data_IF_545322630319
#
_entry.id   IF_545322630319
#
_cell.length_a   1.000
_cell.length_b   1.000
_cell.length_c   1.000
_cell.angle_alpha   90.00
_cell.angle_beta   90.00
_cell.angle_gamma   90.00
#
_symmetry.space_group_name_H-M   'P 1'
#
loop_
_entity.id
_entity.type
_entity.pdbx_description
1 polymer ?
#
# COMPACT_ATOMS: atom_id res chain seq x y z
N UNK A 1 -18.27 -4.33 23.79
CA UNK A 1 -16.88 -4.92 23.09
C UNK A 1 -16.88 -4.85 21.60
N UNK A 2 -17.65 -4.53 21.03
CA UNK A 2 -17.62 -4.35 19.19
C UNK A 2 -17.16 -3.02 19.27
N UNK A 3 -17.55 -1.68 19.65
CA UNK A 3 -17.62 -0.55 18.68
C UNK A 3 -15.80 -0.22 18.90
N UNK A 4 -15.16 -0.44 19.82
CA UNK A 4 -13.73 -0.16 19.45
C UNK A 4 -12.74 -0.94 18.38
N UNK A 5 -13.42 -2.12 18.41
CA UNK A 5 -12.91 -2.71 17.27
C UNK A 5 -13.13 -2.60 15.59
N UNK A 6 -14.77 -2.64 15.71
CA UNK A 6 -14.78 -1.61 14.77
C UNK A 6 -14.59 -0.47 14.27
N UNK A 7 -14.12 0.48 15.38
CA UNK A 7 -13.07 1.77 14.86
C UNK A 7 -11.72 1.34 14.13
N UNK A 8 -11.15 0.61 15.04
CA UNK A 8 -9.55 -0.11 14.68
C UNK A 8 -9.97 -0.74 13.20
N UNK A 9 -10.80 -1.66 12.78
CA UNK A 9 -10.83 -2.35 11.48
C UNK A 9 -11.21 -0.71 10.36
N UNK A 10 -12.07 0.00 10.53
CA UNK A 10 -12.01 1.29 9.85
C UNK A 10 -10.76 2.42 9.79
N UNK A 11 -10.09 2.22 10.49
CA UNK A 11 -8.85 2.96 10.78
C UNK A 11 -7.58 2.21 9.72
N UNK A 12 -7.50 1.09 9.70
CA UNK A 12 -6.90 0.05 8.83
C UNK A 12 -7.22 0.24 7.58
N UNK A 13 -8.83 0.03 7.60
CA UNK A 13 -9.05 0.41 5.96
C UNK A 13 -8.65 1.83 5.43
N UNK A 14 -8.95 2.94 6.12
CA UNK A 14 -8.27 3.85 5.66
C UNK A 14 -7.29 4.25 5.51
N UNK A 15 -6.39 3.45 6.30
CA UNK A 15 -5.06 3.69 5.94
C UNK A 15 -4.29 3.09 4.99
N UNK A 16 -5.21 1.55 4.44
CA UNK A 16 -4.98 0.74 3.60
C UNK A 16 -5.55 1.67 1.90
N UNK A 17 -6.39 2.70 2.37
CA UNK A 17 -6.91 2.91 1.09
C UNK A 17 -5.30 4.31 0.73
N UNK A 18 -5.09 5.19 1.84
CA UNK A 18 -4.08 6.05 2.14
C UNK A 18 -2.58 5.95 1.46
N UNK A 19 -2.62 4.73 1.41
CA UNK A 19 -1.01 3.60 1.11
C UNK A 19 -1.65 3.58 -0.40
N UNK A 20 -2.54 3.12 -1.20
CA UNK A 20 -2.84 2.92 -2.55
C UNK A 20 -2.41 4.36 -3.36
N UNK A 21 -3.18 5.08 -2.47
CA UNK A 21 -3.38 6.78 -3.24
C UNK A 21 -1.92 6.88 -2.94
N UNK A 22 -1.18 6.84 -2.20
CA UNK A 22 -0.07 7.84 -2.28
C UNK A 22 0.94 6.29 -2.93
N UNK A 23 0.70 5.74 -3.68
CA UNK A 23 1.37 4.72 -4.49
C UNK A 23 0.93 4.86 -5.53
N UNK A 24 -0.24 5.58 -6.07
CA UNK A 24 -0.43 5.61 -7.34
C UNK A 24 0.25 7.20 -7.52
N UNK A 25 0.07 7.58 -6.80
CA UNK A 25 0.53 9.25 -6.86
C UNK A 25 2.12 9.28 -6.77
N UNK A 26 2.67 8.27 -6.18
CA UNK A 26 4.10 8.43 -6.78
C UNK A 26 4.85 7.52 -7.82
N UNK A 27 3.81 6.27 -8.45
CA UNK A 27 3.77 5.89 -9.62
C UNK A 27 3.68 6.81 -10.74
N UNK A 28 2.93 7.80 -10.44
CA UNK A 28 2.80 8.98 -11.30
C UNK A 28 3.94 10.28 -11.56
N UNK A 29 4.75 10.04 -10.76
CA UNK A 29 5.96 11.36 -10.84
C UNK A 29 6.67 10.53 -12.00
N UNK A 30 7.08 11.15 -13.16
CA UNK A 30 7.94 11.00 -13.90
C UNK A 30 9.68 11.75 -14.08
N UNK A 31 9.83 11.20 -12.54
CA UNK A 31 11.14 11.66 -12.17
C UNK A 31 12.19 11.53 -13.52
N UNK A 32 11.98 10.52 -14.17
CA UNK A 32 13.26 10.07 -15.31
C UNK A 32 13.33 11.14 -16.43
N UNK A 33 11.87 11.70 -16.83
CA UNK A 33 11.53 12.63 -17.81
C UNK A 33 12.67 13.52 -18.00
N UNK A 34 12.57 14.70 -16.61
CA UNK A 34 13.50 15.64 -16.14
C UNK A 34 15.54 14.96 -16.90
N UNK A 35 15.31 13.67 -16.67
CA UNK A 35 16.57 13.38 -16.88
C UNK A 35 16.99 13.23 -18.56
N UNK A 36 15.91 12.69 -18.58
CA UNK A 36 16.06 12.08 -20.20
C UNK A 36 15.82 13.54 -21.32
N UNK A 37 15.59 14.61 -21.01
CA UNK A 37 15.41 16.05 -21.56
C UNK A 37 17.16 16.47 -21.42
N UNK A 38 18.11 16.22 -20.13
CA UNK A 38 18.97 16.63 -20.01
C UNK A 38 19.60 16.03 -21.06
N UNK A 39 19.55 14.71 -20.87
CA UNK A 39 20.44 13.96 -21.76
C UNK A 39 19.92 14.21 -23.47
N UNK A 40 19.20 14.63 -23.83
CA UNK A 40 18.62 14.94 -25.22
C UNK A 40 19.28 16.21 -25.26
N UNK A 41 19.53 17.10 -24.72
CA UNK A 41 20.33 18.12 -24.97
C UNK A 41 21.31 18.36 -24.75
N UNK A 42 22.28 17.47 -24.25
CA UNK A 42 23.78 16.89 -23.82
C UNK A 42 24.25 16.06 -24.93
N UNK A 43 23.28 16.23 -25.73
CA UNK A 43 23.69 14.53 -27.21
C UNK A 43 24.81 14.64 -27.19
N UNK A 44 25.97 13.18 -27.50
CA UNK A 44 27.38 12.90 -27.73
C UNK A 44 28.35 13.87 -26.55
N UNK A 45 27.92 13.77 -25.32
CA UNK A 45 28.75 13.95 -24.00
C UNK A 45 28.88 12.92 -23.70
N UNK A 46 29.37 12.84 -22.78
CA UNK A 46 29.93 11.71 -21.44
C UNK A 46 28.60 12.13 -20.52
N UNK A 47 28.12 13.56 -20.04
CA UNK A 47 26.88 13.91 -19.93
C UNK A 47 25.95 13.36 -20.09
N UNK A 48 25.64 13.38 -21.14
CA UNK A 48 24.23 12.25 -21.55
C UNK A 48 23.76 10.82 -21.04
N UNK A 49 24.91 10.50 -21.48
CA UNK A 49 25.19 9.05 -21.04
C UNK A 49 24.48 8.76 -19.45
N UNK A 50 25.54 9.78 -18.62
CA UNK A 50 25.06 9.53 -17.02
C UNK A 50 23.50 10.10 -16.67
N UNK A 51 23.21 10.62 -17.51
CA UNK A 51 21.39 11.58 -17.37
C UNK A 51 20.86 10.78 -18.06
N UNK A 52 21.07 9.78 -18.69
CA UNK A 52 20.42 8.95 -19.21
C UNK A 52 20.33 7.67 -18.41
N UNK A 53 21.71 7.04 -17.77
CA UNK A 53 21.46 6.18 -16.79
C UNK A 53 20.52 6.55 -15.50
N UNK A 54 20.72 7.92 -14.75
CA UNK A 54 20.03 8.23 -13.60
C UNK A 54 18.60 8.82 -14.64
N UNK A 55 18.22 8.56 -15.31
CA UNK A 55 16.88 8.91 -15.80
C UNK A 55 15.80 7.34 -15.51
N UNK A 56 16.72 6.62 -16.10
CA UNK A 56 16.62 4.85 -15.86
C UNK A 56 16.47 4.48 -14.31
N UNK A 57 17.56 4.91 -13.40
CA UNK A 57 17.71 4.71 -12.19
C UNK A 57 16.01 5.26 -11.09
N UNK A 58 15.80 6.46 -11.85
CA UNK A 58 14.67 7.41 -11.18
C UNK A 58 13.55 6.53 -11.26
N UNK A 59 13.23 6.38 -12.68
CA UNK A 59 11.74 5.39 -13.39
C UNK A 59 12.11 4.23 -12.64
N UNK A 60 12.99 3.45 -12.57
CA UNK A 60 12.79 2.04 -12.13
C UNK A 60 12.69 2.02 -10.17
N UNK A 61 13.60 3.54 -9.59
CA UNK A 61 13.38 3.84 -8.00
C UNK A 61 11.75 4.37 -7.86
N UNK A 62 10.89 5.06 -8.47
CA UNK A 62 9.82 5.26 -8.64
C UNK A 62 8.63 4.29 -8.42
N UNK A 63 8.92 3.61 -9.38
CA UNK A 63 8.08 1.76 -10.14
C UNK A 63 8.11 1.51 -8.66
N UNK A 64 9.34 1.48 -8.17
CA UNK A 64 9.60 0.38 -6.70
C UNK A 64 8.50 1.08 -5.78
N UNK A 65 8.95 2.38 -5.64
CA UNK A 65 8.00 2.46 -4.21
C UNK A 65 6.57 2.38 -4.25
N UNK A 66 6.24 2.98 -5.55
CA UNK A 66 4.45 2.68 -6.23
C UNK A 66 4.03 0.93 -6.27
N UNK A 67 4.92 0.24 -6.21
CA UNK A 67 4.74 -1.04 -5.74
C UNK A 67 4.42 -1.65 -4.83
N UNK A 68 5.64 -1.14 -3.44
CA UNK A 68 5.93 -1.26 -2.36
C UNK A 68 4.78 -0.93 -1.70
N UNK A 69 4.22 0.72 -1.94
CA UNK A 69 3.03 1.51 -0.92
C UNK A 69 1.92 0.67 -1.52
N UNK A 70 1.47 0.34 -2.79
CA UNK A 70 0.61 -0.56 -3.37
C UNK A 70 0.30 -2.13 -2.19
N UNK A 71 1.80 -3.18 -2.50
CA UNK A 71 1.92 -4.50 -1.55
C UNK A 71 1.14 -4.25 -0.15
N UNK A 72 2.01 -2.64 0.58
CA UNK A 72 1.51 -2.56 1.91
C UNK A 72 0.02 -2.28 2.01
N UNK A 73 -0.55 -1.29 1.35
CA UNK A 73 -2.25 -1.32 1.10
C UNK A 73 -2.80 -2.53 0.96
N UNK A 74 -2.68 -3.69 0.10
CA UNK A 74 -3.10 -4.87 -0.09
C UNK A 74 -3.18 -5.57 1.62
N UNK A 75 -1.58 -5.95 2.05
CA UNK A 75 -1.87 -6.03 3.41
C UNK A 75 -2.33 -5.89 4.37
N UNK A 76 -2.47 -4.90 4.61
CA UNK A 76 -3.67 -3.86 5.49
C UNK A 76 -5.13 -4.08 4.93
N UNK A 77 -5.32 -4.07 4.02
CA UNK A 77 -6.76 -4.83 3.39
C UNK A 77 -7.13 -6.46 4.00
N UNK A 78 -5.98 -7.09 3.91
CA UNK A 78 -5.94 -8.73 4.01
C UNK A 78 -6.13 -8.86 5.25
N UNK A 79 -5.33 -8.26 6.44
CA UNK A 79 -5.51 -8.05 7.77
C UNK A 79 -6.64 -7.40 8.20
N UNK A 80 -7.08 -6.50 8.19
CA UNK A 80 -8.29 -6.22 8.47
C UNK A 80 -9.79 -7.19 8.40
N UNK A 81 -9.83 -7.79 6.74
CA UNK A 81 -10.50 -9.04 6.86
C UNK A 81 -10.41 -10.16 7.82
N UNK A 82 -9.29 -10.66 8.19
CA UNK A 82 -8.81 -11.26 8.90
C UNK A 82 -9.19 -11.27 10.19
N UNK A 83 -9.19 -9.96 10.60
CA UNK A 83 -9.30 -9.47 12.09
C UNK A 83 -11.04 -9.79 12.47
N UNK A 84 -11.61 -9.02 11.19
CA UNK A 84 -13.22 -9.23 11.18
C UNK A 84 -13.44 -10.77 11.25
N UNK A 85 -13.35 -11.72 10.16
CA UNK A 85 -13.71 -12.71 10.51
C UNK A 85 -13.28 -13.56 11.76
N UNK A 86 -12.40 -13.45 12.92
CA UNK A 86 -11.93 -13.93 13.40
C UNK A 86 -12.69 -13.22 14.27
N UNK A 87 -13.31 -12.17 14.84
CA UNK A 87 -14.22 -11.64 15.59
C UNK A 87 -15.52 -12.20 15.37
N UNK A 88 -16.12 -12.28 14.34
CA UNK A 88 -16.97 -12.92 13.83
C UNK A 88 -17.34 -14.35 14.42
N UNK A 89 -15.96 -15.00 14.43
CA UNK A 89 -15.81 -16.70 14.66
C UNK A 89 -16.25 -16.48 16.16
N UNK A 90 -15.56 -15.51 16.91
CA UNK A 90 -15.61 -15.33 18.16
C UNK A 90 -16.49 -15.38 18.70
N UNK A 91 -17.41 -14.51 18.50
CA UNK A 91 -18.87 -14.32 18.49
C UNK A 91 -20.31 -14.98 18.59
N UNK A 92 -19.99 -16.26 16.93
CA UNK A 92 -20.69 -17.24 16.79
C UNK A 92 -20.57 -18.14 18.30
N UNK A 93 -19.11 -17.91 18.19
CA UNK A 93 -18.85 -19.55 19.81
C UNK A 93 -19.42 -19.06 20.55
N UNK A 94 -18.93 -17.82 21.24
CA UNK A 94 -19.97 -17.67 22.63
C UNK A 94 -21.56 -17.68 22.36
N UNK A 95 -22.03 -17.35 21.39
CA UNK A 95 -23.27 -17.61 21.23
C UNK A 95 -23.79 -18.78 21.27
N UNK A 96 -23.65 -19.40 20.35
CA UNK A 96 -23.48 -21.41 20.47
C UNK A 96 -23.31 -21.96 21.78
N UNK A 97 -22.46 -21.23 23.13
CA UNK A 97 -21.93 -21.78 24.24
C UNK A 97 -22.90 -20.76 25.79
N UNK A 98 -23.84 -20.19 24.87
CA UNK A 98 -24.73 -19.37 26.55
C UNK A 98 -25.04 -20.06 27.14
N UNK A 99 -25.89 -20.19 28.52
CA UNK A 99 -26.09 -21.34 29.41
C UNK A 99 -27.50 -22.42 29.00
N UNK A 100 -27.41 -22.96 28.78
CA UNK A 100 -28.37 -23.91 28.73
C UNK A 100 -28.03 -24.91 29.67
N UNK A 101 -27.76 -25.00 30.86
CA UNK A 101 -27.13 -26.25 31.41
C UNK A 101 -27.60 -25.56 33.12
N UNK A 102 -28.85 -25.84 33.17
CA UNK A 102 -29.56 -25.89 34.07
C UNK A 102 -30.78 -27.55 34.16
N UNK A 103 -30.27 -28.56 34.03
CA UNK A 103 -30.98 -29.79 34.84
C UNK A 103 -30.16 -30.13 35.84
#
# INVERSE_FOLDING_TARGET
MGDDFTVVLDGIRTGSEQARAAGEGAGAVKLGELATSIAGALRGTRSATSAGELATAWDAAVASLSADLKDHSRRLADSATVYEDTERAVETSFSSTGPDRAI
#
